data_IF_957020335041
#
_entry.id   IF_957020335041
#
_cell.length_a   1.000
_cell.length_b   1.000
_cell.length_c   1.000
_cell.angle_alpha   90.00
_cell.angle_beta   90.00
_cell.angle_gamma   90.00
#
_symmetry.space_group_name_H-M   'P 1'
#
loop_
_entity.id
_entity.type
_entity.pdbx_description
1 polymer ?
#
# COMPACT_ATOMS: atom_id res chain seq x y z
N UNK A 1 -42.82 -5.19 25.72
CA UNK A 1 -42.90 -4.13 25.80
C UNK A 1 -43.01 -3.12 23.80
N UNK A 2 -44.08 -2.80 23.29
CA UNK A 2 -44.21 -2.72 21.40
C UNK A 2 -44.49 -1.43 21.51
N UNK A 3 -42.81 -1.11 21.56
CA UNK A 3 -42.75 0.85 20.97
C UNK A 3 -44.09 1.49 20.48
N UNK A 4 -44.25 0.33 19.32
CA UNK A 4 -44.84 1.06 18.26
C UNK A 4 -46.16 1.08 18.16
N UNK A 5 -46.71 0.40 19.37
CA UNK A 5 -47.96 0.42 19.82
C UNK A 5 -48.21 1.43 20.53
N UNK A 6 -47.52 2.00 21.39
CA UNK A 6 -47.79 2.79 22.26
C UNK A 6 -47.26 4.25 21.51
N UNK A 7 -46.78 4.39 20.52
CA UNK A 7 -46.22 5.73 19.88
C UNK A 7 -47.62 6.09 18.60
N UNK A 8 -48.16 5.04 18.55
CA UNK A 8 -49.44 5.00 17.14
C UNK A 8 -49.84 5.93 16.62
N UNK A 9 -50.44 6.98 17.66
CA UNK A 9 -50.58 8.11 17.25
C UNK A 9 -50.07 9.49 16.35
N UNK A 10 -48.40 9.44 17.00
CA UNK A 10 -47.50 10.16 16.48
C UNK A 10 -47.06 9.61 15.05
N UNK A 11 -47.11 8.51 14.70
CA UNK A 11 -46.84 7.86 13.16
C UNK A 11 -48.45 7.99 12.62
N UNK A 12 -49.42 8.16 12.72
CA UNK A 12 -50.65 8.18 11.62
C UNK A 12 -50.66 10.07 11.85
N UNK A 13 -50.44 10.81 12.80
CA UNK A 13 -50.16 12.27 12.60
C UNK A 13 -49.51 12.94 11.35
N UNK A 14 -48.02 11.53 11.54
CA UNK A 14 -47.32 11.71 10.36
C UNK A 14 -47.65 11.62 8.96
N UNK A 15 -48.43 10.11 8.38
CA UNK A 15 -48.85 10.08 8.03
C UNK A 15 -50.61 11.47 7.10
N UNK A 16 -50.58 11.68 8.17
CA UNK A 16 -52.14 12.59 7.66
C UNK A 16 -51.15 14.02 7.14
N UNK A 17 -50.15 14.63 8.16
CA UNK A 17 -48.86 15.51 7.31
C UNK A 17 -48.94 15.86 6.37
N UNK A 18 -48.64 14.70 5.59
CA UNK A 18 -47.80 14.70 4.20
C UNK A 18 -48.69 14.59 2.89
N UNK A 19 -49.94 14.60 3.39
CA UNK A 19 -50.87 14.88 2.12
C UNK A 19 -51.81 16.38 2.12
N UNK A 20 -51.13 17.39 2.54
CA UNK A 20 -51.39 18.87 2.00
C UNK A 20 -50.12 18.89 1.24
N UNK A 21 -50.84 19.91 -0.36
CA UNK A 21 -50.23 20.09 -1.62
C UNK A 21 -48.71 20.41 -1.59
N UNK A 22 -48.43 19.92 -2.07
CA UNK A 22 -46.52 20.31 -2.43
C UNK A 22 -45.30 19.76 -1.30
N UNK A 23 -44.27 19.36 -1.87
CA UNK A 23 -43.26 18.91 -1.25
C UNK A 23 -43.07 17.74 -1.52
N UNK A 24 -41.33 17.57 -2.28
CA UNK A 24 -40.98 16.09 -2.92
C UNK A 24 -40.94 15.29 -1.10
N UNK A 25 -41.27 13.70 -2.03
CA UNK A 25 -40.93 12.86 -1.12
C UNK A 25 -39.76 12.66 -1.01
N UNK A 26 -39.75 12.83 0.62
CA UNK A 26 -38.41 12.68 1.00
C UNK A 26 -38.15 10.88 1.12
N UNK A 27 -37.98 9.83 0.28
CA UNK A 27 -37.54 8.86 0.32
C UNK A 27 -36.06 8.81 1.31
N UNK A 28 -36.22 8.61 2.44
CA UNK A 28 -35.21 7.61 3.01
C UNK A 28 -34.86 6.69 2.14
N UNK A 29 -33.78 6.49 1.22
CA UNK A 29 -33.14 5.15 1.06
C UNK A 29 -32.44 4.63 1.67
N UNK A 30 -32.39 3.14 2.00
CA UNK A 30 -31.31 2.45 2.45
C UNK A 30 -29.95 3.36 2.64
N UNK A 31 -29.11 3.25 3.16
CA UNK A 31 -27.60 3.70 2.90
C UNK A 31 -26.97 2.67 2.14
N UNK A 32 -27.20 2.83 1.10
CA UNK A 32 -26.25 2.69 -0.04
C UNK A 32 -25.16 3.02 0.03
N UNK A 33 -24.10 2.20 0.10
CA UNK A 33 -22.39 3.52 -0.06
C UNK A 33 -22.50 4.35 -0.84
N UNK A 34 -22.46 5.55 0.38
CA UNK A 34 -22.36 6.84 -1.10
C UNK A 34 -21.13 6.80 -1.75
N UNK A 35 -21.04 6.72 -2.95
CA UNK A 35 -20.36 6.89 -3.96
C UNK A 35 -19.74 8.30 -4.25
N UNK A 36 -18.51 8.64 -3.85
CA UNK A 36 -17.79 9.85 -3.65
C UNK A 36 -16.64 10.31 -4.88
N UNK A 37 -16.90 11.24 -5.15
CA UNK A 37 -15.57 11.57 -6.55
C UNK A 37 -14.51 11.26 -5.76
N UNK A 38 -13.06 11.07 -6.59
CA UNK A 38 -11.74 10.58 -5.61
C UNK A 38 -11.66 12.10 -5.43
N UNK A 39 -11.87 13.28 -6.30
CA UNK A 39 -10.96 14.75 -5.98
C UNK A 39 -11.70 15.00 -4.65
N UNK A 40 -12.90 14.41 -3.60
CA UNK A 40 -13.16 14.33 -2.29
C UNK A 40 -12.19 13.61 -1.27
N UNK A 41 -11.55 12.65 -1.88
CA UNK A 41 -10.36 11.48 -1.03
C UNK A 41 -9.34 12.68 -0.99
N UNK A 42 -8.94 13.28 -2.10
CA UNK A 42 -7.84 14.01 -2.33
C UNK A 42 -7.97 14.63 -1.16
N UNK A 43 -8.56 15.61 -1.11
CA UNK A 43 -8.97 17.00 0.25
C UNK A 43 -9.07 16.62 1.08
N UNK A 44 -9.72 15.33 1.82
CA UNK A 44 -9.44 14.76 3.15
C UNK A 44 -8.09 14.67 3.98
N UNK A 45 -8.08 14.89 4.90
CA UNK A 45 -6.73 14.90 5.40
C UNK A 45 -6.63 13.91 6.44
N UNK A 46 -7.29 13.01 6.41
CA UNK A 46 -7.61 11.89 7.60
C UNK A 46 -8.06 10.65 7.15
N UNK A 47 -7.21 9.60 7.85
CA UNK A 47 -7.96 8.54 7.53
C UNK A 47 -9.08 7.70 7.52
N UNK A 48 -9.74 7.50 6.50
CA UNK A 48 -10.52 6.96 6.24
C UNK A 48 -11.48 5.75 5.19
N UNK A 49 -12.33 5.19 5.30
CA UNK A 49 -12.51 4.72 3.52
C UNK A 49 -13.86 5.34 3.18
N UNK A 50 -13.61 5.15 1.73
CA UNK A 50 -14.61 5.69 0.90
C UNK A 50 -15.03 4.33 -0.19
N UNK A 51 -16.17 4.73 -0.80
CA UNK A 51 -16.64 4.02 -2.24
C UNK A 51 -16.35 4.66 -3.20
N UNK A 52 -15.69 4.47 -4.19
CA UNK A 52 -15.52 5.41 -5.30
C UNK A 52 -16.34 4.50 -6.81
N UNK A 53 -16.58 4.80 -8.02
CA UNK A 53 -16.66 4.17 -9.19
C UNK A 53 -15.98 5.04 -10.29
N UNK A 54 -15.10 3.51 -10.24
CA UNK A 54 -14.52 4.54 -11.10
C UNK A 54 -13.77 3.21 -12.57
N UNK A 55 -13.01 3.68 -13.35
CA UNK A 55 -11.89 2.93 -14.48
C UNK A 55 -10.53 2.28 -13.54
N UNK A 56 -10.35 1.32 -13.69
CA UNK A 56 -9.04 0.96 -13.35
C UNK A 56 -8.29 0.51 -14.61
N UNK A 57 -6.55 0.72 -14.41
CA UNK A 57 -5.76 0.99 -14.83
C UNK A 57 -4.40 0.22 -14.24
N UNK A 58 -3.66 -0.08 -15.25
CA UNK A 58 -1.98 -0.11 -14.61
C UNK A 58 -0.98 0.63 -14.78
N UNK A 59 -0.61 1.53 -14.30
CA UNK A 59 0.18 2.45 -14.47
C UNK A 59 1.39 1.98 -15.00
N UNK A 60 2.37 1.21 -15.01
CA UNK A 60 2.99 0.76 -15.79
C UNK A 60 3.06 -0.85 -15.27
N UNK A 61 3.51 -1.46 -17.24
CA UNK A 61 4.29 -2.92 -17.13
C UNK A 61 5.25 -3.10 -16.11
N UNK A 62 6.29 -2.29 -16.26
CA UNK A 62 7.56 -2.38 -15.48
C UNK A 62 7.52 -2.87 -14.17
N UNK A 63 6.24 -2.74 -13.57
CA UNK A 63 6.15 -2.17 -11.70
C UNK A 63 6.49 -3.66 -11.36
N UNK A 64 6.80 -3.90 -10.12
CA UNK A 64 6.86 -5.69 -9.29
C UNK A 64 5.36 -5.63 -9.13
N UNK A 65 4.68 -7.10 -9.22
CA UNK A 65 4.06 -7.32 -8.72
C UNK A 65 3.61 -8.15 -7.31
N UNK A 66 4.76 -8.47 -6.90
CA UNK A 66 4.69 -8.81 -5.61
C UNK A 66 5.91 -7.83 -4.55
N UNK A 67 5.50 -8.21 -3.26
CA UNK A 67 6.50 -7.59 -2.27
C UNK A 67 7.13 -8.54 -1.62
N UNK A 68 8.15 -8.45 -0.93
CA UNK A 68 9.09 -9.56 -0.03
C UNK A 68 8.62 -9.08 1.61
N UNK A 69 7.78 -10.10 2.05
CA UNK A 69 7.46 -9.65 3.84
C UNK A 69 8.15 -10.73 4.52
N UNK A 70 8.51 -10.52 5.70
CA UNK A 70 8.76 -11.28 6.68
C UNK A 70 7.92 -12.33 6.60
N UNK A 71 8.40 -13.79 7.03
CA UNK A 71 6.61 -14.76 7.30
C UNK A 71 6.01 -14.55 8.39
N UNK A 72 6.69 -13.98 9.39
CA UNK A 72 6.16 -13.97 10.88
C UNK A 72 5.31 -12.27 11.10
N UNK A 73 6.38 -11.44 10.80
CA UNK A 73 5.48 -10.02 11.38
C UNK A 73 5.25 -9.16 10.01
N UNK A 74 5.25 -9.95 9.11
CA UNK A 74 4.96 -9.40 7.49
C UNK A 74 5.71 -7.91 7.82
N UNK A 75 6.79 -7.72 7.90
CA UNK A 75 7.47 -6.67 7.65
C UNK A 75 8.45 -6.80 6.18
N UNK A 76 8.02 -5.32 5.94
CA UNK A 76 8.65 -5.50 4.44
C UNK A 76 10.39 -5.13 3.99
N UNK A 77 10.38 -6.30 3.04
CA UNK A 77 12.00 -6.66 3.42
C UNK A 77 12.51 -5.87 1.69
N UNK A 78 13.59 -4.43 1.85
CA UNK A 78 13.93 -4.34 0.60
C UNK A 78 15.22 -5.35 -0.04
N UNK A 79 14.49 -6.30 -0.66
CA UNK A 79 15.09 -7.64 -0.82
C UNK A 79 14.32 -8.43 -1.74
N UNK A 80 15.49 -8.30 -3.20
CA UNK A 80 14.36 -8.66 -4.42
C UNK A 80 13.95 -10.27 -4.14
N UNK A 81 14.65 -11.14 -3.76
CA UNK A 81 14.54 -12.96 -3.81
C UNK A 81 14.31 -13.23 -2.29
N UNK A 82 13.28 -14.30 -2.37
CA UNK A 82 13.47 -15.17 -1.02
C UNK A 82 14.77 -15.51 -0.58
N UNK A 83 14.87 -15.43 0.54
CA UNK A 83 15.92 -16.28 1.50
C UNK A 83 15.54 -16.30 3.10
N UNK A 84 16.42 -16.74 3.40
CA UNK A 84 16.35 -16.20 5.39
C UNK A 84 17.09 -14.85 5.61
N UNK A 85 16.33 -14.44 6.24
CA UNK A 85 17.12 -12.55 6.83
C UNK A 85 17.01 -12.70 8.39
N UNK A 86 18.17 -12.15 8.72
CA UNK A 86 17.68 -11.24 10.15
C UNK A 86 16.32 -9.97 10.07
N UNK A 87 15.24 -10.63 10.48
CA UNK A 87 14.08 -9.88 10.10
C UNK A 87 14.16 -8.63 11.33
N UNK A 88 14.42 -7.38 11.15
CA UNK A 88 14.54 -6.05 11.88
C UNK A 88 13.23 -5.89 12.93
N UNK A 89 12.10 -6.64 12.95
CA UNK A 89 11.42 -6.39 13.55
C UNK A 89 11.23 -7.52 14.88
N UNK A 90 11.14 -8.89 14.12
CA UNK A 90 11.41 -10.11 15.12
C UNK A 90 12.30 -10.47 15.71
N UNK A 91 13.63 -9.57 15.27
CA UNK A 91 15.06 -10.03 15.89
C UNK A 91 15.67 -10.88 15.67
N UNK A 92 14.78 -12.29 14.81
CA UNK A 92 15.07 -13.13 14.42
C UNK A 92 15.25 -13.75 13.01
N UNK A 93 15.67 -14.91 12.79
CA UNK A 93 16.21 -15.55 11.19
C UNK A 93 14.86 -15.32 11.01
N UNK A 94 14.21 -15.69 9.82
CA UNK A 94 12.75 -15.52 8.98
C UNK A 94 13.06 -15.47 7.65
N UNK A 95 11.95 -16.50 7.40
CA UNK A 95 11.75 -16.52 5.62
C UNK A 95 11.41 -15.60 4.92
N UNK A 96 11.96 -15.03 3.85
CA UNK A 96 11.09 -13.58 3.05
C UNK A 96 9.83 -14.76 2.40
N UNK A 97 8.92 -14.24 2.27
CA UNK A 97 7.66 -14.85 1.53
C UNK A 97 7.44 -13.92 0.38
N UNK A 98 6.65 -13.95 -0.29
CA UNK A 98 6.19 -12.85 -1.69
C UNK A 98 4.71 -12.93 -0.84
N UNK A 99 4.29 -11.79 -1.51
CA UNK A 99 3.26 -11.50 -1.46
C UNK A 99 2.62 -10.89 -2.57
N UNK A 100 1.71 -10.80 -2.92
CA UNK A 100 0.99 -10.14 -4.15
C UNK A 100 0.66 -8.55 -4.15
N UNK A 101 1.12 -7.57 -4.70
CA UNK A 101 0.94 -6.16 -4.31
C UNK A 101 1.45 -5.68 -5.44
N UNK A 102 0.85 -4.74 -5.72
CA UNK A 102 1.22 -3.73 -6.76
C UNK A 102 0.17 -2.48 -6.79
N UNK A 103 0.40 -1.46 -7.76
CA UNK A 103 -0.43 0.09 -7.92
C UNK A 103 -0.89 -0.14 -9.07
N UNK A 104 -1.86 0.43 -8.80
CA UNK A 104 -3.19 0.85 -9.86
C UNK A 104 -3.45 2.12 -9.58
N UNK A 105 -4.01 2.60 -10.82
CA UNK A 105 -4.58 3.55 -11.24
C UNK A 105 -6.20 3.78 -11.22
N UNK A 106 -7.08 4.30 -10.49
CA UNK A 106 -8.32 4.70 -10.69
C UNK A 106 -8.89 5.89 -10.78
N UNK A 107 -9.39 6.29 -11.69
CA UNK A 107 -9.96 7.48 -12.64
C UNK A 107 -11.16 7.59 -12.67
N UNK A 108 -11.86 8.22 -11.99
CA UNK A 108 -13.39 9.10 -12.18
C UNK A 108 -13.23 10.56 -12.76
N UNK A 109 -14.20 10.89 -13.03
CA UNK A 109 -14.67 12.65 -14.20
C UNK A 109 -13.96 13.28 -13.26
N UNK A 110 -13.51 13.08 -11.71
CA UNK A 110 -12.82 14.32 -10.50
C UNK A 110 -11.52 14.62 -10.69
N UNK A 111 -10.36 13.33 -11.23
CA UNK A 111 -9.78 12.96 -11.17
C UNK A 111 -9.17 11.44 -11.15
N UNK A 112 -7.83 11.09 -10.49
CA UNK A 112 -7.37 10.07 -10.58
C UNK A 112 -6.43 10.09 -9.58
N UNK A 113 -6.48 8.69 -8.69
CA UNK A 113 -5.54 8.50 -7.92
C UNK A 113 -4.76 6.59 -7.71
N UNK A 114 -3.78 7.33 -7.29
CA UNK A 114 -3.08 5.72 -7.40
C UNK A 114 -3.30 4.80 -6.17
N UNK A 115 -3.63 3.79 -6.04
CA UNK A 115 -3.49 2.96 -4.55
C UNK A 115 -2.83 1.63 -5.05
N UNK A 116 -2.59 0.69 -4.18
CA UNK A 116 -2.31 -0.40 -3.78
C UNK A 116 -3.15 -1.49 -4.04
N UNK A 117 -3.36 -2.44 -4.64
CA UNK A 117 -3.65 -4.02 -4.39
C UNK A 117 -3.27 -5.04 -4.14
N UNK A 118 -3.68 -5.62 -3.02
CA UNK A 118 -2.91 -6.96 -2.77
C UNK A 118 -3.64 -8.42 -2.43
N UNK A 119 -3.29 -8.88 -2.16
CA UNK A 119 -3.32 -10.18 -1.51
C UNK A 119 -4.84 -10.76 -2.72
N UNK A 120 -5.36 -11.61 -2.13
CA UNK A 120 -6.24 -12.68 -3.10
C UNK A 120 -6.89 -11.88 -4.02
N UNK A 121 -7.27 -10.09 -3.57
CA UNK A 121 -7.89 -9.20 -4.78
C UNK A 121 -6.79 -8.99 -6.01
N UNK A 122 -5.40 -8.98 -5.52
CA UNK A 122 -4.09 -9.05 -6.36
C UNK A 122 -4.18 -9.93 -7.52
N UNK A 123 -4.32 -10.79 -6.76
CA UNK A 123 -4.42 -12.62 -7.60
C UNK A 123 -5.34 -12.63 -8.79
N UNK A 124 -6.26 -12.54 -8.07
CA UNK A 124 -7.36 -12.58 -8.50
C UNK A 124 -7.70 -11.45 -10.12
N UNK A 125 -7.00 -9.99 -9.94
CA UNK A 125 -7.00 -9.40 -11.14
C UNK A 125 -5.80 -9.55 -12.03
N UNK A 126 -4.06 -10.40 -11.67
CA UNK A 126 -3.43 -10.97 -12.15
C UNK A 126 -3.92 -12.70 -12.73
N UNK A 127 -4.84 -13.16 -12.43
CA UNK A 127 -5.39 -14.52 -12.88
C UNK A 127 -4.33 -15.31 -12.05
N UNK A 128 -3.24 -14.88 -11.08
CA UNK A 128 -2.24 -15.80 -10.85
C UNK A 128 -1.83 -16.05 -9.13
N UNK A 129 -1.44 -16.98 -8.49
CA UNK A 129 -1.01 -16.77 -7.09
C UNK A 129 0.21 -16.05 -7.27
N UNK A 130 0.11 -15.73 -5.92
CA UNK A 130 1.49 -15.19 -5.69
C UNK A 130 2.95 -16.08 -6.05
N UNK A 131 3.15 -17.28 -6.02
CA UNK A 131 4.02 -18.02 -5.66
C UNK A 131 4.28 -17.44 -7.69
N UNK A 132 3.22 -18.56 -8.24
CA UNK A 132 3.39 -17.93 -9.46
C UNK A 132 4.27 -16.86 -10.10
N UNK A 133 3.47 -15.41 -9.91
CA UNK A 133 3.83 -14.11 -10.09
C UNK A 133 5.30 -14.14 -9.60
N UNK A 134 5.50 -14.66 -8.30
CA UNK A 134 7.74 -15.13 -8.09
C UNK A 134 8.02 -15.23 -9.12
N UNK A 135 7.86 -16.80 -9.36
CA UNK A 135 8.16 -17.81 -9.86
C UNK A 135 8.73 -17.22 -11.64
N UNK A 136 7.71 -16.77 -11.92
CA UNK A 136 7.68 -16.07 -13.30
C UNK A 136 8.53 -15.33 -13.74
N UNK A 137 8.86 -14.02 -12.74
CA UNK A 137 9.18 -13.06 -12.44
C UNK A 137 10.63 -13.30 -12.29
N UNK A 138 11.14 -14.03 -11.35
CA UNK A 138 12.52 -13.91 -10.44
C UNK A 138 12.76 -15.35 -11.06
N UNK A 139 12.70 -16.54 -11.08
CA UNK A 139 12.87 -17.98 -11.47
C UNK A 139 12.93 -17.61 -13.11
N UNK A 140 12.07 -17.33 -13.71
CA UNK A 140 11.92 -17.62 -15.13
C UNK A 140 12.57 -16.28 -15.85
N UNK A 141 12.46 -15.04 -15.09
CA UNK A 141 13.20 -13.61 -15.90
C UNK A 141 11.91 -13.10 -16.64
N UNK A 142 10.83 -13.59 -16.97
CA UNK A 142 9.92 -13.37 -17.72
C UNK A 142 8.87 -11.56 -16.98
N UNK A 143 8.84 -10.80 -17.90
CA UNK A 143 7.22 -9.88 -17.69
C UNK A 143 6.20 -10.81 -17.43
N UNK A 144 5.42 -10.59 -16.86
CA UNK A 144 3.80 -10.96 -16.67
C UNK A 144 3.29 -10.89 -17.97
N UNK A 145 2.05 -11.12 -17.91
CA UNK A 145 1.26 -10.83 -19.14
C UNK A 145 0.06 -10.32 -18.97
N UNK A 146 0.68 -8.81 -18.70
CA UNK A 146 -0.49 -7.74 -18.10
C UNK A 146 -1.50 -7.13 -19.09
N UNK A 147 -1.01 -7.89 -20.11
CA UNK A 147 -2.08 -7.18 -21.81
C UNK A 147 -3.24 -7.69 -21.44
N UNK A 148 -3.28 -9.20 -21.12
CA UNK A 148 -4.45 -9.69 -20.69
C UNK A 148 -5.71 -8.80 -19.78
N UNK A 149 -4.77 -8.29 -18.60
CA UNK A 149 -5.43 -8.07 -17.41
C UNK A 149 -5.85 -6.56 -18.09
N UNK A 150 -4.95 -5.79 -18.52
CA UNK A 150 -5.68 -4.46 -19.54
C UNK A 150 -6.38 -4.48 -20.62
N UNK A 151 -7.22 -5.50 -21.31
CA UNK A 151 -7.97 -5.65 -22.03
C UNK A 151 -9.27 -6.07 -21.26
N UNK A 152 -8.64 -7.31 -19.82
CA UNK A 152 -9.83 -6.93 -18.76
C UNK A 152 -10.73 -5.67 -18.02
N UNK A 153 -9.74 -4.92 -18.08
CA UNK A 153 -10.40 -3.80 -17.46
C UNK A 153 -10.69 -2.56 -18.12
N UNK A 154 -10.48 -2.60 -19.47
CA UNK A 154 -10.43 -1.81 -20.68
C UNK A 154 -12.51 -1.63 -20.49
N UNK A 155 -12.18 0.22 -20.13
CA UNK A 155 -13.95 0.70 -20.78
C UNK A 155 -14.87 -0.01 -19.42
N UNK A 156 -13.71 -0.49 -18.32
CA UNK A 156 -15.17 -0.57 -17.09
C UNK A 156 -15.01 -0.12 -16.39
N UNK A 157 -15.76 -0.04 -15.60
CA UNK A 157 -16.26 0.98 -14.25
C UNK A 157 -16.76 0.33 -13.28
N UNK A 158 -15.68 0.39 -12.50
CA UNK A 158 -15.59 -0.82 -10.86
C UNK A 158 -16.32 0.11 -9.63
N UNK A 159 -17.19 -0.83 -9.04
CA UNK A 159 -17.09 -0.21 -7.26
C UNK A 159 -16.16 -0.51 -6.72
N UNK A 160 -15.48 0.39 -6.04
CA UNK A 160 -13.78 0.10 -5.24
C UNK A 160 -14.50 0.70 -3.64
N UNK A 161 -13.87 -0.02 -3.16
CA UNK A 161 -13.90 0.55 -1.78
C UNK A 161 -12.26 1.04 -0.98
N UNK A 162 -12.05 2.32 -0.88
CA UNK A 162 -10.75 2.92 -1.01
C UNK A 162 -10.42 3.00 0.43
N UNK A 163 -9.10 2.48 1.37
CA UNK A 163 -9.22 2.93 2.62
C UNK A 163 -8.14 4.10 2.97
N UNK A 164 -8.17 5.45 2.69
CA UNK A 164 -7.22 6.56 3.28
C UNK A 164 -6.59 5.92 4.49
N UNK A 165 -4.88 6.07 4.35
CA UNK A 165 -4.14 5.91 5.04
C UNK A 165 -3.82 7.19 5.88
N UNK A 166 -3.46 7.54 7.21
CA UNK A 166 -2.67 8.38 7.64
C UNK A 166 -1.13 8.37 7.36
N UNK A 167 -0.51 9.01 6.16
CA UNK A 167 0.86 9.28 6.18
C UNK A 167 1.72 9.87 7.56
N UNK A 168 1.98 9.13 8.56
CA UNK A 168 2.82 9.87 9.50
C UNK A 168 3.87 9.28 8.92
N UNK A 169 4.79 10.46 8.05
CA UNK A 169 6.20 10.32 7.73
C UNK A 169 6.91 9.83 9.09
N UNK A 170 7.68 8.71 8.39
CA UNK A 170 8.54 8.25 9.53
C UNK A 170 9.93 9.31 8.12
N UNK A 171 10.26 10.02 9.44
CA UNK A 171 11.63 10.78 8.32
C UNK A 171 12.65 9.84 9.26
N UNK A 172 12.62 9.25 8.52
CA UNK A 172 14.51 8.19 8.54
C UNK A 172 15.67 9.81 8.07
N UNK A 173 15.48 10.82 9.23
CA UNK A 173 16.85 11.33 9.11
C UNK A 173 17.67 10.79 9.96
N UNK A 174 18.52 10.07 9.32
CA UNK A 174 19.80 9.56 9.63
C UNK A 174 20.09 8.94 8.12
N UNK A 175 20.84 9.11 7.85
CA UNK A 175 21.17 8.37 6.53
C UNK A 175 22.30 9.51 6.03
N UNK A 176 22.91 10.97 6.58
CA UNK A 176 23.45 11.22 6.02
C UNK A 176 25.11 11.32 6.91
N UNK A 177 25.79 10.31 6.85
CA UNK A 177 27.15 10.18 7.43
C UNK A 177 28.01 9.31 6.34
N UNK A 178 28.43 10.32 5.37
CA UNK A 178 29.83 9.81 4.53
C UNK A 178 30.69 9.84 5.62
N UNK A 179 31.67 8.85 5.16
CA UNK A 179 32.85 8.62 5.77
C UNK A 179 33.93 9.48 5.00
N UNK A 180 34.64 10.42 6.08
CA UNK A 180 34.85 11.48 6.06
C UNK A 180 36.48 10.73 6.10
N UNK A 181 37.36 10.55 5.06
CA UNK A 181 38.78 10.41 5.05
C UNK A 181 39.46 11.79 4.97
N UNK A 182 40.89 11.87 5.58
CA UNK A 182 41.68 12.65 5.71
C UNK A 182 41.54 13.46 7.01
N UNK A 183 42.94 13.49 7.93
CA UNK A 183 44.30 13.88 7.40
C UNK A 183 44.69 13.58 9.19
N UNK A 184 46.19 13.37 9.02
CA UNK A 184 47.46 13.84 9.65
C UNK A 184 47.65 13.96 10.87
N UNK A 185 48.86 12.99 11.67
CA UNK A 185 50.37 13.68 11.64
C UNK A 185 50.95 12.95 12.66
N UNK A 186 52.57 13.08 12.02
CA UNK A 186 53.83 12.64 12.82
C UNK A 186 54.43 12.61 13.33
N UNK A 187 55.29 11.74 13.56
CA UNK A 187 56.70 12.20 14.53
C UNK A 187 56.80 11.74 15.82
N UNK A 188 57.88 10.77 16.71
CA UNK A 188 59.31 10.59 16.79
C UNK A 188 59.84 9.44 16.77
N UNK A 189 61.55 9.74 16.53
CA UNK A 189 62.31 8.84 16.94
C UNK A 189 62.43 8.43 18.60
N UNK A 190 63.32 7.72 18.98
CA UNK A 190 64.77 7.96 19.33
C UNK A 190 65.72 6.94 18.56
N UNK A 191 66.71 7.59 18.87
CA UNK A 191 68.21 7.27 18.50
C UNK A 191 69.05 7.22 20.13
N UNK A 192 69.80 6.49 20.19
CA UNK A 192 71.30 6.18 19.96
C UNK A 192 71.78 5.07 20.10
N UNK A 193 72.94 4.23 19.48
CA UNK A 193 74.34 3.79 20.55
C UNK A 193 74.23 2.63 21.44
N UNK A 194 75.33 1.45 21.43
CA UNK A 194 76.40 1.58 20.79
C UNK A 194 77.11 0.25 20.87
N UNK A 195 78.40 -0.31 19.83
CA UNK A 195 79.65 -0.91 19.80
C UNK A 195 79.61 -2.56 20.26
N UNK A 196 80.40 -3.03 19.07
CA UNK A 196 81.98 -3.69 18.44
C UNK A 196 81.38 -4.70 17.88
N UNK A 197 82.30 -5.11 17.07
CA UNK A 197 83.33 -5.36 16.26
C UNK A 197 83.76 -6.55 16.77
N UNK A 198 83.91 -7.77 15.49
CA UNK A 198 84.85 -8.07 14.77
C UNK A 198 84.95 -9.76 14.16
N UNK A 199 85.18 -9.81 13.39
CA UNK A 199 85.73 -10.83 12.08
C UNK A 199 86.09 -11.97 12.28
N UNK A 200 85.15 -13.13 11.91
CA UNK A 200 86.51 -14.50 11.15
C UNK A 200 85.46 -14.81 9.98
#
# INVERSE_FOLDING_TARGET
MNWAKENKHMLNEYTLKSTSESHSTLNVAPFEDQIVPISTILSQSTAQSFYVEGEISLPSEFQLFFVLLCSECQHLARIKRKKKVLCINCKLERMLIPRCEFEVEITDESGTITTMVSDKVAETMLSMTTEQVYETTIAQKQLLPVEHIREHLLNKLFKIHLQKRNVQSITSAEANRTPSAQDGNPTKKPLIDSASLRQK
#
